data_IF_990037663031
#
_entry.id   IF_990037663031
#
_cell.length_a   1.000
_cell.length_b   1.000
_cell.length_c   1.000
_cell.angle_alpha   90.00
_cell.angle_beta   90.00
_cell.angle_gamma   90.00
#
_symmetry.space_group_name_H-M   'P 1'
#
loop_
_entity.id
_entity.type
_entity.pdbx_description
1 polymer ?
#
# COMPACT_ATOMS: atom_id res chain seq x y z
N UNK A 1 6.60 -13.79 11.37
CA UNK A 1 6.82 -13.05 10.54
C UNK A 1 5.66 -11.86 10.85
N UNK A 2 6.48 -10.39 10.52
CA UNK A 2 5.94 -9.21 10.93
C UNK A 2 5.02 -8.48 10.45
N UNK A 3 4.06 -7.65 10.57
CA UNK A 3 3.62 -6.73 9.91
C UNK A 3 4.33 -5.43 10.41
N UNK A 4 4.79 -4.38 9.90
CA UNK A 4 5.13 -3.54 9.79
C UNK A 4 4.57 -1.87 9.59
N UNK A 5 4.41 -0.78 10.01
CA UNK A 5 3.47 0.45 9.61
C UNK A 5 4.35 1.73 9.90
N UNK A 6 4.03 2.81 9.50
CA UNK A 6 4.68 3.75 10.19
C UNK A 6 3.56 4.32 10.38
N UNK A 7 2.89 5.14 11.59
CA UNK A 7 2.05 5.93 11.88
C UNK A 7 2.79 7.48 12.51
N UNK A 8 2.02 8.28 12.69
CA UNK A 8 2.30 9.63 12.87
C UNK A 8 1.25 10.11 13.96
N UNK A 9 -0.40 9.13 14.38
CA UNK A 9 -1.29 9.12 15.05
C UNK A 9 -1.71 8.02 14.97
N UNK A 10 -1.33 7.82 16.60
CA UNK A 10 -1.65 6.13 17.35
C UNK A 10 -3.32 6.33 17.58
N UNK A 11 -3.57 7.59 17.64
CA UNK A 11 -5.35 7.89 17.82
C UNK A 11 -6.31 7.75 16.50
N UNK A 12 -5.57 7.29 14.99
CA UNK A 12 -6.25 7.81 13.79
C UNK A 12 -7.38 6.71 13.73
N UNK A 13 -8.59 6.91 13.14
CA UNK A 13 -9.76 6.28 13.09
C UNK A 13 -8.99 4.78 12.49
N UNK A 14 -8.66 5.22 11.22
CA UNK A 14 -8.16 3.90 10.40
C UNK A 14 -7.48 3.37 11.00
N UNK A 15 -6.55 3.07 12.16
CA UNK A 15 -4.99 2.51 12.60
C UNK A 15 -6.38 1.98 13.75
N UNK A 16 -6.77 2.24 14.52
CA UNK A 16 -7.69 1.76 15.84
C UNK A 16 -8.73 1.18 14.99
N UNK A 17 -9.59 1.67 14.09
CA UNK A 17 -10.80 0.65 13.31
C UNK A 17 -10.41 -0.53 12.50
N UNK A 18 -9.53 -0.39 12.10
CA UNK A 18 -9.01 -1.16 10.72
C UNK A 18 -8.03 -1.91 10.39
N UNK A 19 -6.52 -1.50 10.63
CA UNK A 19 -5.47 -2.22 10.60
C UNK A 19 -5.08 -3.11 11.87
N UNK A 20 -5.42 -2.36 13.47
CA UNK A 20 -4.74 -2.77 15.11
C UNK A 20 -6.20 -3.87 15.00
N UNK A 21 -7.05 -4.14 14.67
CA UNK A 21 -8.15 -5.38 14.83
C UNK A 21 -8.13 -6.10 14.16
N UNK A 22 -7.71 -6.10 13.07
CA UNK A 22 -7.50 -6.77 11.79
C UNK A 22 -6.04 -7.82 11.71
N UNK A 23 -5.56 -7.12 12.85
CA UNK A 23 -3.88 -7.95 12.94
C UNK A 23 -4.27 -8.36 14.19
N UNK A 24 -4.82 -8.17 15.12
CA UNK A 24 -5.36 -9.02 16.24
C UNK A 24 -6.06 -9.82 16.15
N UNK A 25 -7.00 -10.01 15.15
CA UNK A 25 -8.16 -11.15 14.66
C UNK A 25 -7.43 -11.81 14.23
N UNK A 26 -6.59 -12.17 13.11
CA UNK A 26 -5.77 -13.18 12.66
C UNK A 26 -4.25 -13.80 13.17
N UNK A 27 -4.10 -13.03 14.63
CA UNK A 27 -2.78 -13.19 15.57
C UNK A 27 -1.84 -12.47 14.46
N UNK A 28 -1.42 -11.94 14.01
CA UNK A 28 -0.39 -10.91 13.35
C UNK A 28 0.37 -10.36 14.60
N UNK A 29 1.53 -10.08 14.66
CA UNK A 29 2.82 -9.73 15.49
C UNK A 29 2.90 -8.64 14.38
N UNK A 30 1.52 -7.25 14.83
CA UNK A 30 1.72 -6.11 14.59
C UNK A 30 2.75 -5.04 15.05
N UNK A 31 3.43 -4.33 14.32
CA UNK A 31 5.00 -3.24 15.07
C UNK A 31 4.24 -1.80 13.72
N UNK A 32 4.14 -1.61 15.09
CA UNK A 32 3.51 0.13 14.85
C UNK A 32 5.17 1.19 14.85
N UNK A 33 5.83 1.49 13.81
CA UNK A 33 6.99 2.26 14.06
C UNK A 33 6.20 4.20 14.33
N UNK A 34 6.71 4.67 15.19
CA UNK A 34 5.32 5.99 15.66
C UNK A 34 6.19 7.32 15.50
N UNK A 35 6.14 7.94 14.45
CA UNK A 35 7.05 9.11 14.09
C UNK A 35 6.61 10.31 15.13
N UNK A 36 6.96 10.78 16.08
CA UNK A 36 6.68 12.30 16.58
C UNK A 36 7.24 13.48 15.93
N UNK A 37 6.68 13.80 14.89
CA UNK A 37 6.64 14.90 14.36
C UNK A 37 8.06 15.61 13.89
N UNK A 38 7.87 16.28 12.66
CA UNK A 38 7.15 16.76 11.43
C UNK A 38 7.42 15.80 10.73
N UNK A 39 5.90 15.50 9.73
CA UNK A 39 6.04 14.20 8.55
C UNK A 39 6.51 14.61 7.45
N UNK A 40 7.93 15.03 6.89
CA UNK A 40 8.86 15.92 5.54
C UNK A 40 8.10 15.47 4.67
N UNK A 41 8.17 13.97 4.65
CA UNK A 41 7.81 13.69 3.47
C UNK A 41 7.59 11.82 3.90
N UNK A 42 6.55 11.19 2.45
CA UNK A 42 6.38 10.19 2.61
C UNK A 42 7.49 8.86 2.75
N UNK A 43 9.07 9.69 1.98
CA UNK A 43 10.12 8.51 2.27
C UNK A 43 10.56 8.25 3.75
N UNK A 44 10.03 9.38 4.78
CA UNK A 44 10.23 8.97 6.20
C UNK A 44 9.28 7.49 6.26
N UNK A 45 8.94 6.69 6.02
CA UNK A 45 8.41 5.54 5.92
C UNK A 45 9.95 4.56 5.71
N UNK A 46 10.55 4.58 4.86
CA UNK A 46 11.73 4.17 4.89
C UNK A 46 12.91 3.90 5.55
N UNK A 47 12.82 5.84 6.06
CA UNK A 47 14.32 6.18 7.13
C UNK A 47 13.87 5.42 8.38
N UNK A 48 12.24 5.66 9.28
CA UNK A 48 12.11 4.68 9.97
C UNK A 48 12.24 3.30 10.06
N UNK A 49 11.77 2.53 8.89
CA UNK A 49 11.69 0.83 8.54
C UNK A 49 13.58 0.66 8.79
N UNK A 50 14.88 1.47 8.03
CA UNK A 50 15.91 1.02 8.42
C UNK A 50 16.27 0.71 9.96
N UNK A 51 16.12 0.89 10.82
CA UNK A 51 17.07 1.18 12.32
C UNK A 51 16.11 -0.27 12.74
N UNK A 52 15.02 -0.45 12.49
CA UNK A 52 13.95 -1.68 12.90
C UNK A 52 14.45 -2.75 12.05
N UNK A 53 14.60 -2.92 10.85
CA UNK A 53 14.98 -3.99 10.26
C UNK A 53 17.00 -4.38 10.69
N UNK A 54 18.12 -2.84 11.24
CA UNK A 54 18.62 -3.94 11.53
C UNK A 54 18.45 -4.77 13.10
N UNK A 55 17.70 -4.57 13.61
CA UNK A 55 17.03 -5.11 14.84
C UNK A 55 16.49 -7.05 14.78
N UNK A 56 16.09 -7.04 13.14
CA UNK A 56 15.49 -8.30 12.91
C UNK A 56 16.40 -9.63 12.61
N UNK A 57 16.08 -10.84 12.96
CA UNK A 57 16.61 -11.43 12.44
C UNK A 57 16.61 -11.58 10.59
N UNK A 58 18.37 -12.00 10.03
CA UNK A 58 18.27 -11.87 8.70
C UNK A 58 17.05 -11.99 7.45
N UNK A 59 16.68 -13.55 8.40
CA UNK A 59 15.66 -14.41 7.46
C UNK A 59 14.47 -14.01 7.42
N UNK A 60 14.01 -13.03 8.83
CA UNK A 60 12.48 -12.50 8.84
C UNK A 60 11.55 -12.15 7.71
N UNK A 61 11.02 -12.83 7.78
CA UNK A 61 9.70 -12.17 6.49
C UNK A 61 9.09 -11.09 7.09
N UNK A 62 8.87 -10.05 5.82
CA UNK A 62 8.33 -9.12 6.80
C UNK A 62 7.25 -8.60 5.44
N UNK A 63 5.50 -8.09 6.03
CA UNK A 63 4.90 -7.13 5.42
C UNK A 63 4.95 -5.77 6.37
N UNK A 64 5.28 -4.86 4.91
CA UNK A 64 5.06 -3.72 5.24
C UNK A 64 3.56 -2.84 4.63
N UNK A 65 2.84 -2.22 5.79
CA UNK A 65 1.86 -1.65 5.15
C UNK A 65 1.21 -0.01 5.60
N UNK A 66 0.97 0.66 5.05
CA UNK A 66 0.29 1.54 5.03
C UNK A 66 -0.61 1.89 6.34
N UNK A 67 -0.92 2.90 7.33
CA UNK A 67 -1.53 2.54 8.49
C UNK A 67 -3.07 2.84 8.63
N UNK A 68 -3.13 3.78 7.74
CA UNK A 68 -4.38 4.73 7.66
C UNK A 68 -5.52 4.76 6.87
N UNK A 69 -4.81 3.47 5.89
CA UNK A 69 -6.09 3.11 4.61
C UNK A 69 -5.95 1.82 4.38
N UNK A 70 -5.91 0.70 5.56
CA UNK A 70 -5.31 -0.73 5.09
C UNK A 70 -5.92 -1.67 6.48
N UNK A 71 -6.11 -2.89 6.19
CA UNK A 71 -6.54 -3.96 6.71
C UNK A 71 -6.24 -5.19 6.40
N UNK A 72 -6.09 -5.47 7.40
CA UNK A 72 -5.61 -7.63 6.98
C UNK A 72 -7.08 -8.49 6.77
N UNK A 73 -7.49 -9.29 5.71
CA UNK A 73 -8.41 -10.24 5.42
C UNK A 73 -8.19 -11.17 5.33
N UNK A 74 -6.84 -11.99 5.72
CA UNK A 74 -6.57 -13.13 5.98
C UNK A 74 -5.43 -13.53 7.06
N UNK A 75 -5.44 -15.08 7.37
CA UNK A 75 -4.46 -15.37 8.09
C UNK A 75 -2.94 -15.66 7.63
N UNK A 76 -1.64 -15.66 8.32
CA UNK A 76 -0.57 -15.57 8.25
C UNK A 76 -0.37 -16.93 7.14
N UNK A 77 -1.09 -18.37 7.74
CA UNK A 77 -1.31 -19.19 6.70
C UNK A 77 -1.13 -19.15 5.15
N UNK A 78 -2.67 -18.35 5.21
CA UNK A 78 -2.82 -18.23 3.70
C UNK A 78 -2.43 -17.02 3.34
N UNK A 79 -1.12 -16.04 3.62
CA UNK A 79 -0.73 -15.30 3.37
C UNK A 79 0.83 -15.77 2.65
N UNK A 80 1.30 -16.68 3.86
CA UNK A 80 2.23 -17.86 2.88
C UNK A 80 2.47 -18.39 1.75
N UNK A 81 0.68 -19.34 1.75
CA UNK A 81 0.62 -19.61 0.64
C UNK A 81 0.46 -19.26 -0.15
N UNK A 82 0.36 -17.68 -0.55
CA UNK A 82 -0.13 -16.92 -1.68
C UNK A 82 1.58 -16.29 -1.97
N UNK A 83 2.19 -16.18 -1.09
CA UNK A 83 3.26 -15.33 -0.91
C UNK A 83 4.21 -16.37 -1.75
N UNK A 84 4.22 -17.97 -1.33
CA UNK A 84 5.16 -19.34 -1.91
C UNK A 84 4.90 -19.08 -3.55
N UNK A 85 3.13 -18.93 -4.00
CA UNK A 85 3.13 -19.03 -5.23
C UNK A 85 3.26 -17.74 -6.07
N UNK A 86 3.86 -16.82 -5.52
CA UNK A 86 4.33 -15.81 -6.19
C UNK A 86 5.67 -15.92 -6.86
N UNK A 87 6.60 -15.28 -8.23
CA UNK A 87 7.80 -15.27 -8.47
C UNK A 87 8.21 -13.98 -8.25
N UNK A 88 9.84 -14.19 -6.93
CA UNK A 88 10.19 -13.07 -6.31
C UNK A 88 10.21 -12.84 -4.97
N UNK A 89 11.57 -12.55 -4.37
CA UNK A 89 11.62 -12.45 -3.55
C UNK A 89 10.99 -11.47 -2.55
N UNK A 90 10.74 -9.98 -3.23
CA UNK A 90 10.40 -9.14 -2.84
C UNK A 90 9.11 -8.50 -3.80
N UNK A 91 7.74 -8.85 -3.11
CA UNK A 91 6.64 -8.27 -3.71
C UNK A 91 5.87 -7.08 -3.18
N UNK A 92 5.54 -5.76 -3.94
CA UNK A 92 4.64 -5.22 -4.08
C UNK A 92 3.22 -5.38 -4.33
N UNK A 93 2.60 -4.64 -3.56
CA UNK A 93 1.25 -4.42 -4.32
C UNK A 93 1.19 -3.90 -5.51
N UNK A 94 -0.05 -4.08 -6.22
CA UNK A 94 0.00 -3.20 -7.33
C UNK A 94 -1.64 -2.85 -7.59
N UNK A 95 -1.54 -1.46 -8.34
CA UNK A 95 -2.90 -0.67 -8.27
C UNK A 95 -3.16 -0.15 -9.92
N UNK A 96 -3.74 0.30 -10.45
CA UNK A 96 -4.49 0.46 -11.62
C UNK A 96 -3.95 1.89 -11.97
N UNK A 97 -3.96 3.08 -11.12
CA UNK A 97 -3.36 3.75 -11.49
C UNK A 97 -1.59 4.35 -11.67
N UNK A 98 -0.87 4.33 -12.72
CA UNK A 98 0.29 4.83 -12.73
C UNK A 98 0.61 6.36 -12.13
N UNK A 99 1.00 5.73 -11.17
CA UNK A 99 1.02 7.28 -10.07
C UNK A 99 2.38 7.53 -9.23
N UNK A 100 3.16 8.85 -8.98
CA UNK A 100 2.28 10.11 -9.58
C UNK A 100 2.84 10.69 -10.89
N UNK A 101 3.90 9.67 -11.80
CA UNK A 101 3.68 9.77 -12.99
C UNK A 101 3.09 9.39 -14.04
N UNK A 102 2.67 9.70 -14.65
CA UNK A 102 0.97 8.21 -15.70
C UNK A 102 2.50 8.07 -17.12
N UNK A 103 3.26 9.27 -17.62
CA UNK A 103 4.24 8.92 -18.67
C UNK A 103 5.74 7.75 -18.61
N UNK A 104 5.44 7.39 -16.83
CA UNK A 104 6.44 6.38 -16.61
C UNK A 104 5.44 4.55 -16.79
N UNK A 105 4.04 4.62 -17.49
CA UNK A 105 3.66 3.63 -17.67
C UNK A 105 3.54 3.14 -19.30
N UNK A 106 4.64 3.85 -19.93
CA UNK A 106 5.37 3.35 -20.73
C UNK A 106 7.06 2.10 -20.72
N UNK A 107 7.66 2.51 -19.48
CA UNK A 107 8.36 1.85 -19.04
C UNK A 107 7.30 0.89 -18.36
N UNK A 108 6.22 0.41 -17.89
CA UNK A 108 5.60 -0.95 -17.38
C UNK A 108 5.76 -1.59 -18.48
N UNK A 109 5.18 -1.27 -19.41
CA UNK A 109 4.51 -2.11 -20.57
C UNK A 109 6.01 -2.84 -21.25
N UNK A 110 6.95 -1.93 -20.99
CA UNK A 110 8.18 -2.35 -21.77
C UNK A 110 9.00 -3.04 -21.05
N UNK A 111 8.37 -3.46 -19.71
CA UNK A 111 9.40 -4.43 -19.03
C UNK A 111 8.73 -5.82 -18.50
N UNK A 112 7.48 -5.67 -18.60
CA UNK A 112 6.67 -7.06 -18.28
C UNK A 112 5.32 -7.86 -19.46
N UNK A 113 5.18 -6.71 -19.51
CA UNK A 113 4.42 -6.66 -21.58
C UNK A 113 2.93 -6.20 -20.43
N UNK A 114 2.86 -5.49 -19.65
CA UNK A 114 2.19 -5.34 -18.43
C UNK A 114 0.40 -4.63 -19.24
N UNK A 115 -0.10 -5.08 -19.84
CA UNK A 115 -1.01 -4.74 -21.06
C UNK A 115 -2.39 -4.94 -19.93
N UNK A 116 -2.33 -5.19 -18.40
CA UNK A 116 -3.50 -5.16 -17.71
C UNK A 116 -3.50 -3.86 -17.04
N UNK A 117 -2.46 -2.67 -17.06
CA UNK A 117 -2.45 -1.21 -16.45
C UNK A 117 -2.14 -1.71 -15.01
N UNK A 118 -1.42 -2.69 -14.53
CA UNK A 118 -0.80 -2.45 -12.75
C UNK A 118 0.61 -2.50 -12.75
N UNK A 119 0.20 -1.14 -12.02
CA UNK A 119 1.33 -0.17 -11.48
C UNK A 119 1.94 -0.53 -9.77
N UNK A 120 3.09 -0.42 -9.55
CA UNK A 120 3.49 -0.57 -8.36
C UNK A 120 2.38 0.48 -7.36
N UNK A 121 2.58 -0.32 -6.08
CA UNK A 121 1.95 0.61 -5.15
C UNK A 121 2.42 0.27 -3.97
N UNK A 122 3.32 1.47 -3.24
CA UNK A 122 4.10 1.56 -2.25
C UNK A 122 3.21 0.92 -0.76
N UNK A 123 2.49 1.31 -0.67
CA UNK A 123 1.39 1.53 0.28
C UNK A 123 1.20 -0.08 1.00
N UNK A 124 2.17 -1.05 0.35
CA UNK A 124 1.77 -2.78 0.66
C UNK A 124 2.94 -3.88 -0.15
N UNK A 125 4.01 -4.15 0.87
CA UNK A 125 4.56 -5.01 0.22
C UNK A 125 5.41 -6.05 0.93
N UNK A 126 5.49 -7.19 0.51
CA UNK A 126 6.26 -8.61 1.39
C UNK A 126 7.83 -9.01 1.09
N UNK A 127 8.66 -8.85 1.56
CA UNK A 127 9.79 -9.60 1.44
C UNK A 127 10.98 -9.72 2.47
N UNK A 128 11.70 -10.23 2.49
CA UNK A 128 12.83 -10.51 3.55
C UNK A 128 13.44 -9.40 4.38
N UNK A 129 13.89 -9.46 5.67
CA UNK A 129 14.41 -8.20 5.90
C UNK A 129 15.99 -7.74 5.78
N UNK A 130 16.48 -8.73 5.34
CA UNK A 130 17.84 -8.50 4.72
C UNK A 130 18.06 -8.21 3.50
N UNK A 131 16.71 -8.10 2.59
CA UNK A 131 16.56 -7.99 0.98
C UNK A 131 15.79 -6.91 1.02
N UNK A 132 15.47 -6.31 1.88
CA UNK A 132 14.74 -4.60 2.19
C UNK A 132 15.74 -4.01 2.69
N UNK A 133 16.35 -4.13 3.65
CA UNK A 133 17.56 -3.44 4.53
C UNK A 133 19.02 -3.20 3.79
N UNK A 134 19.17 -4.32 2.31
CA UNK A 134 20.21 -3.72 1.69
C UNK A 134 19.89 -2.82 0.27
N UNK A 135 18.60 -2.89 0.13
CA UNK A 135 18.34 -2.01 -0.70
C UNK A 135 18.56 -0.69 -0.04
N UNK A 136 17.43 -0.30 0.87
CA UNK A 136 17.87 0.94 1.71
C UNK A 136 18.65 1.20 2.40
N UNK A 137 19.76 0.61 2.68
CA UNK A 137 20.90 0.95 2.78
C UNK A 137 22.14 1.12 1.81
N UNK A 138 21.52 1.34 0.50
CA UNK A 138 22.13 1.75 -0.72
C UNK A 138 21.05 2.59 -1.73
N UNK A 139 20.84 3.70 -0.71
CA UNK A 139 19.79 4.45 -1.28
C UNK A 139 20.05 5.74 -2.92
N UNK A 140 21.27 5.19 -3.18
CA UNK A 140 21.74 5.19 -4.73
C UNK A 140 20.50 5.20 -5.42
N UNK A 141 20.30 6.08 -6.22
CA UNK A 141 19.14 6.20 -6.95
C UNK A 141 19.48 7.28 -8.03
N UNK A 142 19.56 6.26 -9.74
CA UNK A 142 20.13 7.56 -10.41
C UNK A 142 18.90 7.60 -11.92
N UNK A 143 17.96 8.52 -11.65
CA UNK A 143 16.37 8.32 -12.43
C UNK A 143 16.88 8.08 -13.92
N UNK A 144 17.92 9.34 -14.18
CA UNK A 144 18.72 9.38 -15.83
C UNK A 144 19.06 7.97 -16.05
N UNK A 145 19.83 7.16 -15.03
CA UNK A 145 20.34 5.80 -15.77
C UNK A 145 19.14 4.64 -16.04
N UNK A 146 18.46 4.82 -15.23
CA UNK A 146 17.27 4.28 -15.21
C UNK A 146 16.27 4.70 -16.33
N UNK A 147 15.47 5.69 -16.83
CA UNK A 147 14.59 5.75 -17.72
C UNK A 147 15.50 6.74 -18.84
N UNK A 148 17.00 7.04 -19.02
CA UNK A 148 17.38 7.11 -20.26
C UNK A 148 17.10 6.17 -21.53
N UNK A 149 16.98 4.68 -21.21
CA UNK A 149 16.81 3.46 -21.69
C UNK A 149 15.89 3.72 -22.25
N UNK A 150 14.80 3.99 -21.77
CA UNK A 150 13.61 4.05 -22.31
C UNK A 150 12.87 4.80 -23.24
N UNK A 151 13.93 5.93 -23.36
CA UNK A 151 13.51 7.08 -24.03
C UNK A 151 13.40 8.72 -23.52
N UNK A 152 13.82 8.79 -22.30
CA UNK A 152 13.23 10.02 -21.45
C UNK A 152 14.30 10.66 -21.74
N UNK A 153 14.21 11.96 -21.68
CA UNK A 153 15.08 13.10 -21.84
C UNK A 153 15.47 13.19 -20.42
N UNK A 154 16.93 13.86 -20.58
CA UNK A 154 17.31 14.73 -18.92
C UNK A 154 16.43 15.59 -18.43
N UNK A 155 15.63 16.31 -19.06
CA UNK A 155 15.18 17.94 -18.95
C UNK A 155 13.54 16.90 -18.15
N UNK A 156 13.05 16.27 -18.88
CA UNK A 156 12.40 15.39 -18.05
C UNK A 156 12.16 15.17 -17.04
N UNK A 157 13.21 14.02 -17.12
CA UNK A 157 13.51 13.11 -15.91
C UNK A 157 13.76 14.18 -14.74
N UNK A 158 14.59 15.17 -14.50
CA UNK A 158 14.97 16.36 -13.86
C UNK A 158 13.98 16.85 -13.23
N UNK A 159 13.36 16.83 -14.34
CA UNK A 159 11.44 17.09 -13.61
C UNK A 159 10.65 16.92 -13.03
N UNK A 160 10.59 15.28 -13.10
CA UNK A 160 10.23 14.39 -12.51
C UNK A 160 10.69 14.35 -11.02
N UNK A 161 12.13 13.88 -10.94
CA UNK A 161 12.90 14.28 -9.36
C UNK A 161 12.66 15.37 -8.74
N UNK A 162 12.15 16.83 -9.52
CA UNK A 162 12.33 17.35 -8.83
C UNK A 162 10.32 17.68 -8.49
N UNK A 163 9.92 17.01 -9.16
CA UNK A 163 8.06 17.24 -8.63
C UNK A 163 7.91 15.91 -7.74
N UNK A 164 8.66 14.84 -7.43
CA UNK A 164 8.06 13.81 -7.04
C UNK A 164 9.27 13.24 -5.92
N UNK A 165 10.21 13.68 -6.25
CA UNK A 165 11.25 13.24 -4.70
C UNK A 165 11.33 13.23 -3.49
N UNK A 166 10.00 13.80 -3.15
CA UNK A 166 9.25 13.44 -1.75
C UNK A 166 8.40 12.18 -1.68
N UNK A 167 8.18 11.80 -2.92
CA UNK A 167 6.79 10.76 -2.94
C UNK A 167 8.24 9.35 -2.71
N UNK A 168 7.32 8.47 -2.15
CA UNK A 168 7.79 6.97 -1.50
C UNK A 168 7.71 6.32 -2.72
N UNK A 169 6.03 6.41 -3.56
CA UNK A 169 5.57 5.84 -4.86
C UNK A 169 7.14 5.75 -5.85
N UNK A 170 7.51 7.28 -6.06
CA UNK A 170 8.11 7.32 -7.43
C UNK A 170 9.52 6.88 -6.85
N UNK A 171 10.11 7.18 -6.07
CA UNK A 171 11.48 6.13 -5.41
C UNK A 171 10.76 4.96 -5.63
N UNK A 172 10.01 3.97 -5.02
CA UNK A 172 9.96 2.29 -5.88
C UNK A 172 9.96 2.25 -6.44
N UNK A 173 9.14 2.93 -7.54
CA UNK A 173 9.09 2.58 -9.09
C UNK A 173 9.86 2.81 -9.53
N UNK A 174 10.94 3.56 -9.50
CA UNK A 174 12.07 3.61 -10.18
C UNK A 174 13.35 2.53 -9.50
N UNK A 175 13.21 2.26 -8.80
CA UNK A 175 13.43 0.63 -8.24
C UNK A 175 13.17 -0.40 -8.61
N UNK A 176 11.81 -0.38 -8.91
CA UNK A 176 11.06 -1.57 -9.47
C UNK A 176 12.18 -1.99 -11.11
N UNK A 177 12.11 -0.63 -11.87
CA UNK A 177 12.80 -0.16 -12.66
C UNK A 177 13.79 -0.89 -13.02
N UNK A 178 14.73 -0.66 -12.43
CA UNK A 178 16.12 -0.65 -11.99
C UNK A 178 16.46 -1.99 -11.67
N UNK A 179 15.51 -2.77 -10.90
CA UNK A 179 15.66 -4.05 -10.14
C UNK A 179 14.95 -5.25 -10.64
N UNK A 180 13.97 -4.76 -11.93
CA UNK A 180 13.02 -6.12 -12.50
C UNK A 180 13.98 -7.26 -12.95
N UNK A 181 13.75 -8.42 -12.73
CA UNK A 181 12.82 -8.95 -11.85
C UNK A 181 12.70 -9.36 -10.35
N UNK A 182 13.79 -9.11 -9.89
CA UNK A 182 14.03 -9.34 -8.17
C UNK A 182 13.37 -8.24 -7.53
N UNK A 183 12.94 -7.50 -8.07
CA UNK A 183 11.11 -6.48 -7.40
C UNK A 183 10.29 -6.70 -8.26
N UNK A 184 9.28 -7.87 -7.88
CA UNK A 184 7.59 -7.76 -8.22
C UNK A 184 6.54 -7.21 -7.93
N UNK A 185 5.57 -7.54 -8.93
CA UNK A 185 4.38 -6.56 -8.47
C UNK A 185 3.21 -7.49 -8.49
N UNK A 186 2.05 -7.69 -7.26
CA UNK A 186 0.88 -8.69 -7.42
C UNK A 186 0.22 -8.30 -7.95
N UNK A 187 0.46 -8.95 -9.35
CA UNK A 187 -0.75 -7.99 -10.60
C UNK A 187 -1.84 -8.67 -10.58
N UNK A 188 -2.42 -10.12 -9.87
CA UNK A 188 -3.87 -10.87 -9.99
C UNK A 188 -4.04 -10.49 -8.78
N UNK A 189 -3.35 -9.05 -7.50
CA UNK A 189 -4.49 -8.87 -6.43
C UNK A 189 -4.79 -9.80 -5.66
N UNK A 190 -3.48 -11.22 -5.57
CA UNK A 190 -3.96 -12.24 -4.89
C UNK A 190 -3.89 -11.61 -3.13
N UNK A 191 -2.65 -11.52 -2.98
CA UNK A 191 -1.85 -10.55 -1.56
C UNK A 191 -2.26 -9.60 -1.22
N UNK A 192 -2.15 -8.88 -1.94
CA UNK A 192 -2.70 -7.19 -1.81
C UNK A 192 -3.97 -6.46 -2.85
N UNK A 193 -4.93 -6.73 -2.25
CA UNK A 193 -5.92 -5.73 -2.96
C UNK A 193 -5.63 -4.47 -2.78
N UNK A 194 -5.42 -3.41 -3.75
CA UNK A 194 -5.27 -2.13 -3.71
C UNK A 194 -6.72 -1.08 -4.74
N UNK A 195 -7.46 -0.78 -3.96
CA UNK A 195 -8.67 -0.20 -4.31
C UNK A 195 -8.94 1.34 -4.01
N UNK A 196 -8.63 2.20 -5.17
CA UNK A 196 -9.46 3.75 -5.07
C UNK A 196 -9.89 4.02 -6.51
N UNK A 197 -10.59 5.23 -5.98
CA UNK A 197 -11.37 5.97 -7.22
C UNK A 197 -10.18 5.76 -8.62
N UNK A 198 -11.36 5.35 -9.45
CA UNK A 198 -10.41 5.26 -10.67
C UNK A 198 -10.05 7.24 -11.04
N UNK A 199 -8.69 7.27 -11.24
CA UNK A 199 -8.44 8.01 -12.08
C UNK A 199 -9.41 9.23 -12.98
N UNK A 200 -10.02 8.68 -13.57
CA UNK A 200 -10.90 9.74 -14.39
C UNK A 200 -12.23 10.34 -13.76
N UNK A 201 -12.95 9.10 -12.95
CA UNK A 201 -13.71 9.32 -12.23
C UNK A 201 -13.22 10.41 -10.96
N UNK A 202 -12.25 10.59 -10.41
CA UNK A 202 -11.64 11.30 -9.68
C UNK A 202 -11.26 12.62 -10.39
N UNK A 203 -10.69 12.77 -11.19
CA UNK A 203 -10.09 14.14 -12.47
C UNK A 203 -11.25 15.21 -12.29
N UNK A 204 -12.27 14.01 -13.25
CA UNK A 204 -13.81 14.98 -13.51
C UNK A 204 -14.58 15.32 -12.31
N UNK A 205 -14.43 14.85 -11.23
CA UNK A 205 -15.75 14.96 -10.11
C UNK A 205 -15.03 15.20 -8.90
N UNK A 206 -13.61 15.20 -8.44
CA UNK A 206 -13.69 16.01 -7.39
C UNK A 206 -13.51 17.24 -6.85
N UNK A 207 -13.93 18.30 -7.98
CA UNK A 207 -14.06 19.12 -7.60
C UNK A 207 -15.17 19.15 -6.88
N UNK A 208 -16.82 18.87 -7.91
CA UNK A 208 -17.85 18.70 -6.94
C UNK A 208 -17.90 18.06 -5.60
N UNK A 209 -16.68 16.85 -5.65
CA UNK A 209 -16.69 16.31 -3.93
C UNK A 209 -16.64 16.56 -2.62
N UNK A 210 -15.36 18.04 -3.24
CA UNK A 210 -15.01 18.75 -2.18
C UNK A 210 -16.53 19.97 -1.65
N UNK A 211 -17.36 20.08 -2.55
CA UNK A 211 -18.26 21.15 -2.55
C UNK A 211 -19.41 20.27 -1.81
N UNK A 212 -19.88 18.99 -2.52
CA UNK A 212 -21.06 18.05 -1.79
C UNK A 212 -20.69 17.14 -1.44
N UNK A 213 -19.70 16.51 -0.94
CA UNK A 213 -19.16 15.56 -0.14
C UNK A 213 -20.19 14.42 -0.53
N UNK A 214 -21.07 13.79 0.14
CA UNK A 214 -21.70 12.69 0.28
C UNK A 214 -23.07 12.52 -0.95
N UNK A 215 -23.41 13.96 -1.03
CA UNK A 215 -24.49 14.42 -1.97
C UNK A 215 -24.08 14.40 -3.35
N UNK A 216 -22.49 14.12 -3.88
CA UNK A 216 -21.93 14.41 -4.96
C UNK A 216 -22.22 12.70 -5.38
N UNK A 217 -22.28 13.19 -7.32
CA UNK A 217 -22.06 12.22 -7.99
C UNK A 217 -20.95 11.49 -7.98
N UNK A 218 -19.98 11.62 -7.82
CA UNK A 218 -18.42 10.73 -7.05
C UNK A 218 -18.81 9.60 -6.15
N UNK A 219 -18.99 10.63 -5.10
CA UNK A 219 -19.45 9.87 -4.03
C UNK A 219 -20.11 8.44 -4.24
N UNK A 220 -21.54 8.93 -4.48
CA UNK A 220 -22.52 7.87 -4.56
C UNK A 220 -22.03 6.75 -5.55
N UNK A 221 -21.47 6.82 -6.62
CA UNK A 221 -20.47 5.92 -7.64
C UNK A 221 -19.60 4.99 -7.29
N UNK A 222 -18.58 6.35 -6.26
CA UNK A 222 -17.84 4.96 -5.51
C UNK A 222 -18.29 4.23 -4.85
N UNK A 223 -19.06 4.87 -3.89
CA UNK A 223 -19.90 3.73 -3.00
C UNK A 223 -20.39 2.46 -3.49
N UNK A 224 -21.06 2.93 -4.16
CA UNK A 224 -21.77 1.74 -4.86
C UNK A 224 -20.36 0.73 -5.45
N UNK A 225 -19.68 1.28 -6.40
CA UNK A 225 -18.36 0.18 -6.94
C UNK A 225 -17.61 -0.36 -5.50
N UNK A 226 -17.66 0.44 -4.65
CA UNK A 226 -17.00 -0.37 -3.37
C UNK A 226 -18.12 -1.34 -2.12
N UNK A 227 -19.12 -0.81 -2.70
CA UNK A 227 -20.05 -1.80 -1.88
C UNK A 227 -20.20 -3.57 -2.79
N UNK A 228 -20.54 -2.91 -3.88
CA UNK A 228 -20.26 -4.43 -5.12
C UNK A 228 -18.50 -5.23 -4.89
N UNK A 229 -17.88 -4.52 -5.15
CA UNK A 229 -16.44 -5.17 -4.85
C UNK A 229 -16.23 -5.71 -3.52
N UNK A 230 -16.48 -5.00 -2.58
CA UNK A 230 -16.96 -5.68 -0.95
C UNK A 230 -17.77 -7.29 -1.17
N UNK A 231 -19.14 -6.99 -1.39
CA UNK A 231 -19.44 -8.15 -1.53
C UNK A 231 -19.32 -8.85 -2.43
N UNK A 232 -18.30 -8.63 -3.59
CA UNK A 232 -17.76 -10.02 -4.27
C UNK A 232 -16.61 -10.67 -3.97
N UNK A 233 -15.92 -10.17 -3.00
CA UNK A 233 -14.75 -10.63 -1.93
C UNK A 233 -15.40 -12.15 -1.50
N UNK A 234 -14.68 -13.31 -1.79
CA UNK A 234 -14.47 -14.45 -1.27
C UNK A 234 -13.46 -14.72 0.07
N UNK A 235 -13.58 -14.86 1.07
CA UNK A 235 -13.05 -14.85 2.75
C UNK A 235 -11.73 -15.62 2.22
N UNK A 236 -11.32 -16.05 1.13
CA UNK A 236 -10.15 -16.79 0.96
C UNK A 236 -9.24 -16.21 -0.21
N UNK A 237 -9.46 -15.57 -0.59
CA UNK A 237 -8.66 -14.58 -2.17
C UNK A 237 -8.00 -13.46 -1.86
N UNK A 238 -8.16 -13.12 -0.64
CA UNK A 238 -7.41 -11.79 -0.69
C UNK A 238 -6.50 -11.54 1.12
N UNK A 239 -5.73 -11.35 1.01
CA UNK A 239 -4.85 -11.20 2.62
C UNK A 239 -4.50 -9.77 2.71
N UNK A 240 -4.63 -8.83 2.39
CA UNK A 240 -4.42 -7.48 2.57
C UNK A 240 -5.59 -6.68 1.99
N UNK A 241 -5.91 -5.49 2.11
CA UNK A 241 -7.25 -4.57 1.58
C UNK A 241 -6.13 -3.20 1.76
N UNK A 242 -5.82 -2.68 0.52
CA UNK A 242 -5.04 -0.97 0.59
C UNK A 242 -6.43 -0.46 0.13
N UNK A 243 -7.08 0.56 0.74
CA UNK A 243 -8.25 1.64 0.22
C UNK A 243 -7.70 3.11 -0.18
N UNK A 244 -7.28 3.38 -0.70
CA UNK A 244 -6.15 3.98 -0.98
C UNK A 244 -7.00 6.02 -1.57
N UNK A 245 -6.87 7.31 -0.95
CA UNK A 245 -7.31 8.31 -1.14
C UNK A 245 -8.85 8.50 -0.48
N UNK A 246 -8.77 9.78 -0.37
CA UNK A 246 -9.73 10.45 0.55
C UNK A 246 -11.40 10.08 0.25
N UNK A 247 -11.86 9.80 -1.07
CA UNK A 247 -13.31 9.38 -1.24
C UNK A 247 -13.44 7.60 -0.70
N UNK A 248 -12.49 7.05 -1.28
CA UNK A 248 -12.54 5.96 -0.71
C UNK A 248 -12.89 5.53 0.84
N UNK A 249 -11.58 6.42 1.74
CA UNK A 249 -11.54 6.52 3.03
C UNK A 249 -12.53 7.06 3.86
N UNK A 250 -13.26 7.87 3.22
CA UNK A 250 -14.79 8.47 3.46
C UNK A 250 -15.87 7.16 2.87
N UNK A 251 -15.92 6.99 2.62
CA UNK A 251 -16.78 5.92 1.96
C UNK A 251 -16.49 4.89 3.13
N UNK A 252 -15.56 4.08 3.40
CA UNK A 252 -14.94 2.75 3.75
C UNK A 252 -15.47 3.32 5.58
N UNK A 253 -14.94 4.60 6.13
CA UNK A 253 -15.45 4.92 6.98
C UNK A 253 -16.87 4.85 7.60
N UNK A 254 -17.85 5.33 6.45
CA UNK A 254 -18.91 5.60 6.48
C UNK A 254 -19.51 3.70 6.63
N UNK A 255 -19.16 2.73 6.08
CA UNK A 255 -19.17 1.45 5.96
C UNK A 255 -19.42 1.18 7.67
N UNK A 256 -18.54 1.27 8.39
CA UNK A 256 -17.88 1.23 9.54
C UNK A 256 -18.73 1.54 10.10
N UNK A 257 -19.40 2.81 10.63
CA UNK A 257 -20.06 3.14 11.26
C UNK A 257 -21.66 2.94 11.51
N UNK A 258 -22.06 2.71 10.21
CA UNK A 258 -23.20 2.21 9.66
C UNK A 258 -23.32 0.22 9.64
N UNK A 259 -22.49 0.07 10.23
CA UNK A 259 -22.51 -1.57 9.78
C UNK A 259 -22.80 -2.72 8.71
N UNK A 260 -22.30 -1.76 7.86
CA UNK A 260 -22.47 -1.89 6.06
C UNK A 260 -21.38 -3.05 5.50
N UNK A 261 -20.53 -3.14 6.20
CA UNK A 261 -19.76 -4.04 5.70
C UNK A 261 -20.14 -5.17 5.61
N UNK A 262 -20.06 -6.56 4.63
CA UNK A 262 -20.06 -7.67 4.61
C UNK A 262 -19.86 -8.21 6.01
N UNK A 263 -20.93 -9.36 6.40
CA UNK A 263 -20.91 -9.95 8.58
C UNK A 263 -19.12 -10.43 8.68
N UNK A 264 -18.42 -11.38 7.63
CA UNK A 264 -17.31 -11.79 8.26
C UNK A 264 -16.46 -10.31 8.29
N UNK A 265 -16.36 -9.50 7.56
CA UNK A 265 -15.63 -8.14 7.46
C UNK A 265 -16.03 -7.44 9.36
N UNK A 266 -17.10 -7.52 9.45
CA UNK A 266 -17.48 -6.59 10.63
C UNK A 266 -17.00 -7.99 11.59
N UNK A 267 -16.78 -9.14 11.65
CA UNK A 267 -16.13 -10.30 12.86
C UNK A 267 -14.49 -9.46 12.79
N UNK A 268 -14.10 -9.70 11.78
CA UNK A 268 -12.53 -9.08 11.46
C UNK A 268 -12.37 -7.80 12.39
N UNK A 269 -13.11 -6.58 12.24
CA UNK A 269 -13.09 -5.74 13.22
C UNK A 269 -13.60 -5.05 14.18
N UNK A 270 -14.72 -5.82 14.84
CA UNK A 270 -15.21 -5.91 16.14
C UNK A 270 -14.19 -6.81 17.22
N UNK A 271 -13.73 -7.26 16.52
CA UNK A 271 -12.32 -8.91 17.43
C UNK A 271 -12.22 -8.01 19.00
N UNK A 272 -12.80 -8.54 19.73
CA UNK A 272 -13.17 -8.39 21.07
C UNK A 272 -11.75 -9.37 21.63
N UNK A 273 -11.20 -10.25 20.78
CA UNK A 273 -10.55 -11.52 20.80
C UNK A 273 -9.36 -10.48 21.64
N UNK A 274 -8.58 -11.28 22.91
CA UNK A 274 -7.73 -10.45 23.81
C UNK A 274 -6.65 -11.38 22.84
N UNK A 275 -5.99 -10.44 22.26
CA UNK A 275 -4.56 -10.63 21.87
C UNK A 275 -3.94 -9.66 21.90
N UNK A 276 -2.50 -9.94 22.09
CA UNK A 276 -1.37 -8.38 22.46
C UNK A 276 -1.38 -7.44 21.94
N UNK A 277 -1.22 -6.36 22.73
CA UNK A 277 -1.45 -5.30 21.75
C UNK A 277 0.05 -4.66 20.75
N UNK A 278 -0.80 -4.40 19.89
CA UNK A 278 0.54 -4.20 18.46
C UNK A 278 1.71 -3.38 19.48
N UNK A 279 2.64 -3.77 18.90
CA UNK A 279 4.25 -3.25 19.46
C UNK A 279 4.23 -1.51 18.94
N UNK A 280 4.88 -0.67 20.04
CA UNK A 280 4.82 0.48 19.34
C UNK A 280 6.05 1.34 19.97
N UNK A 281 7.23 1.67 18.98
CA UNK A 281 8.52 1.82 18.78
C UNK A 281 8.57 2.87 18.46
N UNK A 282 8.94 3.90 19.04
CA UNK A 282 8.98 5.37 18.86
C UNK A 282 10.53 6.11 18.66
N UNK A 283 10.13 6.91 17.56
CA UNK A 283 11.43 7.27 16.99
C UNK A 283 11.28 8.87 17.09
#
# INVERSE_FOLDING_TARGET
MKIITVATDLNNFFLRKFLVPSCEYFGFDLVILYAKAPWESHRMKDKLLIPYLKQLNSNELILFTDAYDTMMLNNAHRLMELYSQLEGSFIFSSETNCFPEPDLSTVYHKIKNNDNNNYLNSGGFICRSNHILKILSNPSLNAKKILEPFGFKNDIIDHYDKRYGWSNQYYWTLKYFSMYPEIEIDTDSRLFLTTGTPLDLFKESYGEYTQYQEQSNLYKKEKNRLRNMMASLKEKNVVHLHFFNTVSNHIFREFYLTNSFPKWIYEILDSKKIIERAEVIEF
#
